data_IF_690764437777
#
_entry.id   IF_690764437777
#
_cell.length_a   1.000
_cell.length_b   1.000
_cell.length_c   1.000
_cell.angle_alpha   90.00
_cell.angle_beta   90.00
_cell.angle_gamma   90.00
#
_symmetry.space_group_name_H-M   'P 1'
#
loop_
_entity.id
_entity.type
_entity.pdbx_description
1 polymer ?
#
# COMPACT_ATOMS: atom_id res chain seq x y z
N UNK A 1 -53.85 -39.82 -24.56
CA UNK A 1 -53.15 -37.91 -23.80
C UNK A 1 -51.73 -38.00 -23.45
N UNK A 2 -51.18 -38.82 -24.33
CA UNK A 2 -50.18 -38.86 -24.37
C UNK A 2 -48.69 -38.30 -24.93
N UNK A 3 -49.11 -37.74 -25.77
CA UNK A 3 -48.46 -36.67 -26.66
C UNK A 3 -48.21 -35.46 -26.37
N UNK A 4 -49.22 -34.85 -25.26
CA UNK A 4 -48.76 -33.27 -24.78
C UNK A 4 -47.57 -33.25 -23.63
N UNK A 5 -47.22 -34.52 -23.21
CA UNK A 5 -46.34 -34.68 -22.25
C UNK A 5 -44.82 -34.86 -22.31
N UNK A 6 -44.69 -35.15 -23.56
CA UNK A 6 -43.22 -35.08 -24.12
C UNK A 6 -42.94 -34.32 -24.07
N UNK A 7 -43.22 -33.21 -24.84
CA UNK A 7 -43.30 -32.10 -25.29
C UNK A 7 -43.21 -30.88 -24.41
N UNK A 8 -43.52 -31.09 -23.31
CA UNK A 8 -44.01 -30.33 -22.30
C UNK A 8 -42.66 -30.84 -21.41
N UNK A 9 -42.09 -32.34 -21.42
CA UNK A 9 -40.86 -32.29 -20.78
C UNK A 9 -40.04 -32.15 -21.30
N UNK A 10 -39.59 -32.13 -23.00
CA UNK A 10 -38.69 -32.13 -23.58
C UNK A 10 -38.02 -30.01 -23.44
N UNK A 11 -39.19 -29.36 -23.53
CA UNK A 11 -39.11 -27.92 -23.33
C UNK A 11 -38.62 -27.42 -22.12
N UNK A 12 -39.02 -28.18 -20.90
CA UNK A 12 -38.61 -27.94 -19.22
C UNK A 12 -36.93 -28.39 -19.69
N UNK A 13 -36.18 -29.13 -20.04
CA UNK A 13 -35.30 -30.06 -20.45
C UNK A 13 -34.17 -28.57 -21.00
N UNK A 14 -34.67 -28.68 -22.07
CA UNK A 14 -33.95 -27.24 -23.05
C UNK A 14 -33.87 -26.16 -22.03
N UNK A 15 -34.73 -25.50 -21.23
CA UNK A 15 -34.73 -24.22 -20.58
C UNK A 15 -33.53 -24.42 -19.13
N UNK A 16 -33.64 -25.19 -18.94
CA UNK A 16 -33.19 -25.88 -17.89
C UNK A 16 -31.62 -25.78 -18.17
N UNK A 17 -31.19 -26.38 -19.35
CA UNK A 17 -29.84 -26.74 -19.81
C UNK A 17 -29.49 -25.35 -20.48
N UNK A 18 -30.62 -24.27 -20.86
CA UNK A 18 -29.78 -22.76 -21.26
C UNK A 18 -29.44 -21.63 -20.30
N UNK A 19 -30.49 -22.11 -19.41
CA UNK A 19 -30.35 -21.74 -17.60
C UNK A 19 -28.87 -22.12 -17.15
N UNK A 20 -28.59 -23.10 -17.40
CA UNK A 20 -27.18 -23.77 -16.47
C UNK A 20 -26.24 -23.31 -17.54
N UNK A 21 -26.25 -23.07 -18.37
CA UNK A 21 -24.61 -22.92 -19.40
C UNK A 21 -25.24 -21.71 -19.42
N UNK A 22 -26.11 -20.70 -19.13
CA UNK A 22 -25.85 -19.26 -19.12
C UNK A 22 -25.10 -18.74 -17.66
N UNK A 23 -25.62 -19.45 -16.78
CA UNK A 23 -24.97 -19.17 -15.41
C UNK A 23 -23.34 -19.69 -15.60
N UNK A 24 -23.16 -20.82 -15.83
CA UNK A 24 -21.88 -21.31 -16.23
C UNK A 24 -21.17 -20.00 -16.96
N UNK A 25 -21.28 -19.83 -18.01
CA UNK A 25 -20.94 -18.23 -18.98
C UNK A 25 -20.76 -17.23 -18.01
N UNK A 26 -21.58 -16.77 -17.26
CA UNK A 26 -21.80 -15.60 -15.83
C UNK A 26 -20.38 -15.64 -15.04
N UNK A 27 -20.10 -17.25 -14.66
CA UNK A 27 -18.98 -17.11 -13.20
C UNK A 27 -17.70 -17.10 -14.17
N UNK A 28 -17.40 -17.17 -15.46
CA UNK A 28 -15.92 -17.46 -16.03
C UNK A 28 -15.66 -15.81 -16.80
N UNK A 29 -17.11 -15.00 -16.76
CA UNK A 29 -17.09 -13.77 -17.33
C UNK A 29 -16.71 -12.91 -16.06
N UNK A 30 -17.54 -13.48 -14.80
CA UNK A 30 -17.20 -12.58 -13.48
C UNK A 30 -15.63 -12.19 -12.93
N UNK A 31 -15.32 -14.02 -13.47
CA UNK A 31 -13.93 -13.89 -12.76
C UNK A 31 -12.87 -12.74 -12.97
N UNK A 32 -12.79 -12.70 -14.54
CA UNK A 32 -11.98 -11.91 -15.24
C UNK A 32 -12.01 -10.43 -15.16
N UNK A 33 -13.37 -10.08 -15.43
CA UNK A 33 -13.54 -8.75 -15.21
C UNK A 33 -13.33 -8.37 -13.36
N UNK A 34 -13.94 -9.00 -12.51
CA UNK A 34 -14.05 -8.68 -11.33
C UNK A 34 -12.15 -8.84 -10.53
N UNK A 35 -11.44 -10.10 -11.17
CA UNK A 35 -10.19 -10.01 -11.30
C UNK A 35 -9.43 -9.09 -11.38
N UNK A 36 -9.26 -8.53 -12.30
CA UNK A 36 -8.90 -7.49 -13.11
C UNK A 36 -8.66 -6.00 -11.86
N UNK A 37 -10.22 -6.46 -11.93
CA UNK A 37 -10.22 -4.73 -10.53
C UNK A 37 -9.61 -5.26 -9.22
N UNK A 38 -9.97 -6.24 -8.89
CA UNK A 38 -9.28 -6.65 -7.79
C UNK A 38 -7.90 -6.49 -7.52
N UNK A 39 -7.41 -6.53 -8.50
CA UNK A 39 -5.63 -6.96 -8.86
C UNK A 39 -5.27 -5.21 -8.85
N UNK A 40 -6.06 -4.66 -9.97
CA UNK A 40 -5.79 -3.38 -9.85
C UNK A 40 -5.72 -2.88 -8.26
N UNK A 41 -6.85 -2.97 -7.94
CA UNK A 41 -7.05 -2.41 -6.46
C UNK A 41 -6.17 -2.40 -5.52
N UNK A 42 -5.57 -3.56 -5.54
CA UNK A 42 -4.24 -4.02 -4.21
C UNK A 42 -3.10 -3.54 -4.94
N UNK A 43 -2.98 -3.32 -5.82
CA UNK A 43 -1.51 -2.24 -6.44
C UNK A 43 -1.77 -0.90 -5.97
N UNK A 44 -2.39 -0.15 -6.22
CA UNK A 44 -3.05 1.04 -5.65
C UNK A 44 -2.88 1.26 -4.15
N UNK A 45 -3.89 0.48 -3.22
CA UNK A 45 -3.88 -0.28 -1.90
C UNK A 45 -2.06 -0.08 -1.62
N UNK A 46 -1.39 -0.97 -2.19
CA UNK A 46 -0.05 -1.06 -1.66
C UNK A 46 0.78 -0.36 -2.04
N UNK A 47 0.91 0.68 -3.13
CA UNK A 47 1.49 1.90 -3.12
C UNK A 47 1.43 2.69 -2.13
N UNK A 48 -0.46 3.07 -1.95
CA UNK A 48 -0.39 4.19 -0.69
C UNK A 48 0.31 3.48 0.11
N UNK A 49 -0.17 2.52 0.80
CA UNK A 49 0.54 1.80 2.21
C UNK A 49 2.28 2.12 2.03
N UNK A 50 2.86 2.03 0.88
CA UNK A 50 4.34 1.93 0.59
C UNK A 50 4.64 3.85 0.85
N UNK A 51 4.08 4.34 0.57
CA UNK A 51 3.83 6.27 0.21
C UNK A 51 3.85 6.23 1.49
N UNK A 52 3.23 6.14 2.68
CA UNK A 52 2.85 6.81 4.01
C UNK A 52 4.10 5.72 4.92
N UNK A 53 4.53 4.55 4.85
CA UNK A 53 5.83 3.97 5.29
C UNK A 53 7.19 5.02 5.28
N UNK A 54 7.19 4.92 3.90
CA UNK A 54 8.75 6.08 3.61
C UNK A 54 8.72 6.92 4.44
N UNK A 55 7.38 7.64 4.67
CA UNK A 55 7.60 9.44 5.09
C UNK A 55 7.76 9.41 7.04
N UNK A 56 7.58 8.10 7.93
CA UNK A 56 8.02 7.77 8.84
C UNK A 56 9.67 7.74 8.90
N UNK A 57 10.48 6.98 8.24
CA UNK A 57 12.01 7.48 8.92
C UNK A 57 12.35 8.67 8.28
N UNK A 58 11.65 9.73 7.40
CA UNK A 58 12.05 10.55 7.75
C UNK A 58 12.36 11.85 8.98
N UNK A 59 11.25 11.50 9.73
CA UNK A 59 11.16 11.96 10.72
C UNK A 59 11.82 11.79 11.63
N UNK A 60 12.60 10.11 11.71
CA UNK A 60 13.73 9.65 12.86
C UNK A 60 14.75 10.49 12.14
N UNK A 61 15.26 10.96 11.48
CA UNK A 61 16.28 11.63 11.38
C UNK A 61 16.37 12.86 11.91
N UNK A 62 15.11 13.81 11.79
CA UNK A 62 15.25 15.57 12.45
C UNK A 62 15.04 15.28 13.95
N UNK A 63 14.63 14.01 14.43
CA UNK A 63 15.00 13.99 16.06
C UNK A 63 15.62 13.69 16.60
N UNK A 64 17.04 12.95 15.74
CA UNK A 64 18.03 12.29 16.93
C UNK A 64 19.55 12.87 16.68
N UNK A 65 19.65 14.18 16.55
CA UNK A 65 20.62 14.69 16.70
C UNK A 65 20.76 16.00 18.05
N UNK A 66 20.42 15.52 19.09
CA UNK A 66 20.77 16.26 20.44
C UNK A 66 21.56 15.48 21.61
N UNK A 67 22.59 14.89 20.90
CA UNK A 67 23.98 14.89 21.67
C UNK A 67 24.79 15.87 22.18
N UNK A 68 24.15 15.85 23.90
CA UNK A 68 25.16 16.84 24.70
C UNK A 68 26.62 16.96 23.87
N UNK A 69 27.27 17.76 23.53
CA UNK A 69 28.86 18.06 23.41
C UNK A 69 29.64 19.07 23.56
N UNK A 70 30.56 19.14 24.11
CA UNK A 70 31.62 20.31 24.35
C UNK A 70 32.07 20.87 23.20
N UNK A 71 32.20 22.52 22.74
CA UNK A 71 32.43 23.16 22.38
C UNK A 71 33.94 22.95 22.15
N UNK A 72 34.66 22.38 21.38
CA UNK A 72 36.45 22.65 21.82
C UNK A 72 36.73 24.01 21.51
N UNK A 73 36.38 24.96 21.24
CA UNK A 73 37.14 26.34 20.90
C UNK A 73 36.67 26.86 22.73
N UNK A 74 35.40 27.36 22.94
CA UNK A 74 34.93 27.79 24.26
C UNK A 74 34.78 26.92 25.40
N UNK A 75 34.68 25.79 25.47
CA UNK A 75 34.53 24.30 26.43
C UNK A 75 33.03 24.77 26.83
N UNK A 76 31.76 25.08 26.15
CA UNK A 76 30.44 25.48 26.57
C UNK A 76 29.63 24.02 26.21
N UNK A 77 29.07 23.73 27.12
CA UNK A 77 27.82 22.58 26.53
C UNK A 77 26.79 22.93 25.52
N UNK A 78 27.20 22.58 24.51
CA UNK A 78 26.10 22.42 23.53
C UNK A 78 25.63 21.32 22.51
N UNK A 79 24.11 21.97 22.60
CA UNK A 79 23.14 20.86 21.87
C UNK A 79 23.08 20.69 20.43
N UNK A 80 24.27 19.42 19.68
CA UNK A 80 24.61 18.83 18.59
C UNK A 80 23.68 19.14 17.86
N UNK A 81 22.24 20.04 17.60
CA UNK A 81 21.29 20.28 16.64
C UNK A 81 21.76 21.05 15.39
N UNK A 82 23.12 21.19 15.74
CA UNK A 82 23.43 22.74 14.99
C UNK A 82 25.17 22.65 14.31
N UNK A 83 25.44 23.26 13.08
CA UNK A 83 26.61 23.15 12.49
C UNK A 83 27.70 24.22 13.66
N UNK A 84 27.11 25.11 13.98
CA UNK A 84 27.94 26.01 14.57
C UNK A 84 27.30 25.98 16.20
N UNK A 85 28.60 26.73 17.22
CA UNK A 85 28.32 27.07 18.38
C UNK A 85 27.25 27.92 18.90
N UNK A 86 26.30 28.00 19.46
CA UNK A 86 25.69 29.46 19.81
C UNK A 86 26.31 30.15 20.99
N UNK A 87 26.83 29.90 21.51
CA UNK A 87 28.48 31.01 22.55
C UNK A 87 29.08 31.62 21.70
N UNK A 88 30.04 30.49 21.01
CA UNK A 88 31.32 31.50 20.35
C UNK A 88 30.99 31.29 18.90
N UNK A 89 30.44 31.21 18.13
CA UNK A 89 29.94 31.05 16.91
C UNK A 89 31.26 29.94 15.81
N UNK A 90 31.83 29.17 16.67
CA UNK A 90 32.58 28.11 16.09
C UNK A 90 32.22 27.08 15.51
N UNK A 91 32.35 26.67 14.14
CA UNK A 91 32.10 25.21 13.39
C UNK A 91 32.12 23.90 14.61
N UNK A 92 30.76 23.64 14.77
CA UNK A 92 30.81 22.25 15.64
C UNK A 92 30.98 20.75 14.26
N UNK A 93 31.35 20.93 13.22
CA UNK A 93 31.02 20.10 12.49
C UNK A 93 32.25 18.94 12.71
N UNK A 94 31.66 17.69 13.40
CA UNK A 94 32.35 16.67 13.76
C UNK A 94 32.52 15.73 11.86
N UNK A 95 34.32 16.36 12.27
CA UNK A 95 35.30 16.10 11.32
C UNK A 95 34.84 14.27 11.01
N UNK A 96 34.57 13.81 10.32
CA UNK A 96 34.26 12.53 9.65
C UNK A 96 36.02 12.30 9.29
N UNK A 97 36.19 10.99 10.32
CA UNK A 97 37.72 10.27 9.52
C UNK A 97 37.38 9.96 8.49
#
# INVERSE_FOLDING_TARGET
MEEKTVKVAGLFIAILGLTFFYLACIEKTFYITVGFATLAIALVIFGLLFILNKNRKNRKKNAKTSEKLICPNCKEEVISAGKFCGNCGALLEKRKP
#
